data_IF_468285680506
#
_entry.id   IF_468285680506
#
_cell.length_a   1.000
_cell.length_b   1.000
_cell.length_c   1.000
_cell.angle_alpha   90.00
_cell.angle_beta   90.00
_cell.angle_gamma   90.00
#
_symmetry.space_group_name_H-M   'P 1'
#
loop_
_entity.id
_entity.type
_entity.pdbx_description
1 polymer ?
#
# COMPACT_ATOMS: atom_id res chain seq x y z
N UNK A 1 11.63 -18.62 20.28
CA UNK A 1 12.04 -19.21 19.05
C UNK A 1 13.93 -18.46 19.09
N UNK A 2 15.05 -19.35 18.53
CA UNK A 2 16.01 -18.72 18.50
C UNK A 2 16.03 -17.24 17.50
N UNK A 3 17.53 -16.72 18.25
CA UNK A 3 17.31 -15.47 17.58
C UNK A 3 17.67 -15.28 15.93
N UNK A 4 18.83 -16.69 15.83
CA UNK A 4 19.33 -17.02 14.28
C UNK A 4 18.29 -17.14 13.01
N UNK A 5 17.05 -17.63 14.07
CA UNK A 5 15.83 -18.03 13.27
C UNK A 5 14.88 -16.95 13.03
N UNK A 6 14.99 -15.84 13.47
CA UNK A 6 14.24 -14.47 13.59
C UNK A 6 14.74 -13.40 12.60
N UNK A 7 15.93 -13.79 12.54
CA UNK A 7 16.71 -12.62 11.69
C UNK A 7 16.70 -13.18 10.29
N UNK A 8 16.88 -14.46 10.29
CA UNK A 8 17.07 -15.22 9.05
C UNK A 8 15.35 -15.51 8.29
N UNK A 9 14.30 -15.08 8.66
CA UNK A 9 12.82 -14.89 8.56
C UNK A 9 12.80 -13.52 8.34
N UNK A 10 13.13 -12.32 8.55
CA UNK A 10 13.24 -10.83 8.57
C UNK A 10 14.10 -10.53 7.25
N UNK A 11 15.66 -11.41 7.14
CA UNK A 11 16.07 -11.00 5.75
C UNK A 11 15.31 -11.62 4.46
N UNK A 12 14.54 -13.16 4.91
CA UNK A 12 13.71 -13.49 3.68
C UNK A 12 12.74 -12.62 3.19
N UNK A 13 12.38 -12.17 4.43
CA UNK A 13 11.21 -11.30 3.66
C UNK A 13 11.26 -10.03 3.12
N UNK A 14 12.66 -9.81 3.65
CA UNK A 14 13.15 -8.23 2.77
C UNK A 14 13.12 -8.89 1.33
N UNK A 15 13.54 -9.99 1.19
CA UNK A 15 14.08 -10.45 -0.56
C UNK A 15 12.92 -11.04 -0.89
N UNK A 16 11.74 -11.06 -0.34
CA UNK A 16 10.32 -11.38 -0.85
C UNK A 16 10.55 -12.78 -1.19
N UNK A 17 11.10 -13.52 -0.63
CA UNK A 17 11.06 -15.53 -0.73
C UNK A 17 9.44 -15.64 -0.25
N UNK A 18 9.04 -16.65 -0.95
CA UNK A 18 7.69 -17.17 -0.85
C UNK A 18 7.65 -18.15 1.05
N UNK A 19 6.60 -17.91 1.74
CA UNK A 19 6.19 -18.68 2.59
C UNK A 19 7.06 -20.10 2.87
N UNK A 20 6.27 -20.98 1.99
CA UNK A 20 6.38 -22.35 1.88
C UNK A 20 7.85 -22.72 1.62
N UNK A 21 9.18 -21.94 0.73
CA UNK A 21 10.13 -22.16 0.56
C UNK A 21 10.73 -22.17 2.36
N UNK A 22 10.56 -20.77 2.92
CA UNK A 22 10.86 -20.25 4.42
C UNK A 22 10.75 -21.39 5.38
N UNK A 23 9.52 -21.73 5.63
CA UNK A 23 8.90 -22.95 6.40
C UNK A 23 10.14 -24.04 6.25
N UNK A 24 9.95 -24.73 5.02
CA UNK A 24 11.30 -25.75 4.56
C UNK A 24 12.36 -25.46 4.99
N UNK A 25 13.06 -24.14 4.73
CA UNK A 25 14.47 -23.93 5.16
C UNK A 25 15.11 -23.93 6.43
N UNK A 26 14.28 -23.06 7.06
CA UNK A 26 14.13 -22.21 8.48
C UNK A 26 13.50 -23.70 9.51
N UNK A 27 12.33 -24.39 9.14
CA UNK A 27 11.91 -25.66 10.00
C UNK A 27 11.01 -24.60 10.86
N UNK A 28 10.21 -23.93 10.28
CA UNK A 28 9.44 -23.23 11.13
C UNK A 28 7.91 -23.60 10.89
N UNK A 29 7.32 -23.18 11.76
CA UNK A 29 5.70 -23.57 11.58
C UNK A 29 5.13 -22.53 10.53
N UNK A 30 4.11 -23.03 9.64
CA UNK A 30 3.32 -21.80 9.11
C UNK A 30 2.46 -20.57 10.00
N UNK A 31 2.64 -21.12 11.16
CA UNK A 31 1.38 -20.04 11.58
C UNK A 31 2.56 -19.09 12.45
N UNK A 32 3.76 -19.68 13.16
CA UNK A 32 5.05 -18.92 13.23
C UNK A 32 5.29 -17.44 11.46
N UNK A 33 5.61 -18.48 10.54
CA UNK A 33 6.03 -17.31 9.64
C UNK A 33 5.18 -16.69 9.41
N UNK A 34 3.41 -16.43 9.27
CA UNK A 34 2.05 -15.52 9.39
C UNK A 34 3.01 -14.83 10.35
N UNK A 35 2.82 -14.72 11.37
CA UNK A 35 2.71 -13.90 12.92
C UNK A 35 3.86 -13.12 12.56
N UNK A 36 5.42 -13.23 12.42
CA UNK A 36 6.59 -12.60 11.91
C UNK A 36 6.52 -11.60 10.66
N UNK A 37 5.85 -12.20 9.58
CA UNK A 37 5.24 -11.54 8.42
C UNK A 37 4.08 -10.44 8.64
N UNK A 38 3.52 -10.70 9.70
CA UNK A 38 2.48 -9.79 9.94
C UNK A 38 2.97 -8.83 10.85
N UNK A 39 3.89 -8.98 11.94
CA UNK A 39 5.07 -7.77 12.62
C UNK A 39 5.60 -7.57 11.85
N UNK A 40 6.44 -7.70 10.94
CA UNK A 40 7.05 -6.93 9.66
C UNK A 40 5.80 -5.91 9.05
N UNK A 41 5.12 -6.27 8.53
CA UNK A 41 4.14 -5.20 8.04
C UNK A 41 3.89 -4.24 8.85
N UNK A 42 3.28 -4.37 10.53
CA UNK A 42 2.75 -3.26 11.43
C UNK A 42 3.78 -2.70 11.86
N UNK A 43 5.46 -2.96 11.81
CA UNK A 43 6.22 -1.80 12.18
C UNK A 43 6.57 -1.13 10.72
N UNK A 44 6.68 -1.41 9.72
CA UNK A 44 6.26 -0.61 7.94
C UNK A 44 5.39 0.34 8.22
N UNK A 45 3.81 -0.25 8.67
CA UNK A 45 2.26 0.64 8.80
C UNK A 45 3.11 1.65 9.88
N UNK A 46 3.75 1.50 10.93
CA UNK A 46 4.12 2.31 12.28
C UNK A 46 4.91 3.76 11.34
N UNK A 47 5.81 3.15 10.77
CA UNK A 47 6.84 4.29 9.66
C UNK A 47 6.14 5.05 9.25
N UNK A 48 5.15 4.56 8.45
CA UNK A 48 4.21 5.03 7.13
C UNK A 48 3.56 6.20 7.62
N UNK A 49 2.77 5.45 9.00
CA UNK A 49 1.99 6.76 9.91
C UNK A 49 2.75 7.51 10.24
N UNK A 50 3.83 7.35 11.10
CA UNK A 50 4.89 8.07 11.51
C UNK A 50 5.31 9.42 10.20
N UNK A 51 5.41 8.88 9.35
CA UNK A 51 6.67 9.82 8.51
C UNK A 51 5.50 10.96 6.92
N UNK A 52 3.86 10.76 7.81
CA UNK A 52 2.80 11.22 6.86
C UNK A 52 2.76 12.86 6.66
N UNK A 53 4.03 13.55 6.47
CA UNK A 53 4.15 14.70 6.04
C UNK A 53 5.06 14.66 4.22
N UNK A 54 3.50 14.78 2.87
CA UNK A 54 3.56 15.21 1.70
C UNK A 54 4.12 16.21 1.92
N UNK A 55 5.04 17.06 1.50
CA UNK A 55 5.26 18.30 1.42
C UNK A 55 4.47 19.11 0.06
N UNK A 56 4.16 20.19 0.20
CA UNK A 56 3.25 21.06 -0.62
C UNK A 56 3.73 21.37 -2.54
N UNK A 57 4.80 21.42 -2.78
CA UNK A 57 5.57 21.47 -3.78
C UNK A 57 6.40 20.46 -4.45
N UNK A 58 6.17 19.05 -4.10
CA UNK A 58 6.86 17.64 -4.31
C UNK A 58 5.79 16.39 -4.99
N UNK A 59 6.47 16.29 -6.37
CA UNK A 59 5.44 15.25 -7.50
C UNK A 59 5.23 14.04 -6.48
N UNK A 60 4.52 13.64 -6.12
CA UNK A 60 3.63 12.45 -5.51
C UNK A 60 2.90 11.21 -6.71
N UNK A 61 3.74 10.27 -6.41
CA UNK A 61 2.65 8.83 -7.12
C UNK A 61 1.63 8.23 -6.74
N UNK A 62 0.54 8.36 -6.62
CA UNK A 62 -1.10 8.31 -6.04
C UNK A 62 -1.30 7.11 -7.18
N UNK A 63 -1.74 6.05 -5.81
CA UNK A 63 -2.26 4.85 -6.03
C UNK A 63 -3.61 4.52 -5.38
N UNK A 64 -4.68 3.57 -5.87
CA UNK A 64 -5.98 3.78 -5.32
C UNK A 64 -6.07 2.16 -4.76
N UNK A 65 -6.45 2.15 -3.61
CA UNK A 65 -6.68 0.69 -3.39
C UNK A 65 -7.94 0.32 -2.75
N UNK A 66 -9.08 -0.35 -3.44
CA UNK A 66 -10.34 -0.95 -2.60
C UNK A 66 -9.90 -2.21 -1.62
N UNK A 67 -9.78 -1.95 -0.28
CA UNK A 67 -9.69 -3.30 0.37
C UNK A 67 -11.76 -3.80 0.62
N UNK A 68 -10.76 -4.91 1.07
CA UNK A 68 -12.62 -6.09 1.36
C UNK A 68 -13.85 -5.88 0.29
N UNK A 69 -13.29 -5.92 -1.02
CA UNK A 69 -13.94 -6.04 -2.52
C UNK A 69 -13.80 -7.25 -2.78
N UNK A 70 -14.97 -8.27 -2.90
CA UNK A 70 -14.93 -9.72 -2.98
C UNK A 70 -14.18 -9.94 -4.48
N UNK A 71 -13.46 -11.07 -4.41
CA UNK A 71 -12.71 -11.47 -5.56
C UNK A 71 -14.32 -12.62 -6.63
N UNK A 72 -14.09 -11.66 -7.75
CA UNK A 72 -15.28 -12.30 -8.36
C UNK A 72 -16.34 -12.36 -8.11
N UNK A 73 -16.91 -11.24 -7.23
CA UNK A 73 -18.23 -11.40 -6.20
C UNK A 73 -18.60 -12.63 -5.78
N UNK A 74 -17.69 -13.23 -5.35
CA UNK A 74 -18.10 -14.79 -4.26
C UNK A 74 -17.93 -14.48 -3.22
N UNK A 75 -18.65 -15.33 -2.49
CA UNK A 75 -18.49 -15.50 -1.04
C UNK A 75 -19.22 -14.17 -0.01
N UNK A 76 -18.95 -14.24 1.19
CA UNK A 76 -19.98 -13.37 2.03
C UNK A 76 -19.59 -12.15 1.70
N UNK A 77 -20.59 -11.04 1.96
CA UNK A 77 -21.24 -10.14 1.79
C UNK A 77 -20.14 -9.64 2.80
N UNK A 78 -18.77 -8.52 2.71
CA UNK A 78 -17.91 -7.98 3.91
C UNK A 78 -18.91 -6.64 3.70
N UNK A 79 -19.38 -6.52 4.95
CA UNK A 79 -19.92 -5.25 5.84
C UNK A 79 -19.27 -3.61 5.07
N UNK A 80 -18.35 -3.34 5.46
CA UNK A 80 -17.30 -2.40 4.88
C UNK A 80 -16.24 -2.67 3.90
N UNK A 81 -16.44 -2.04 2.83
CA UNK A 81 -15.21 -1.53 1.33
C UNK A 81 -14.53 -0.02 2.15
N UNK A 82 -13.38 -0.41 1.88
CA UNK A 82 -12.88 0.81 2.42
C UNK A 82 -11.87 1.19 1.55
N UNK A 83 -12.28 2.81 0.98
CA UNK A 83 -11.24 3.11 -0.25
C UNK A 83 -9.92 3.49 0.73
N UNK A 84 -8.15 3.08 0.21
CA UNK A 84 -7.59 3.73 0.97
C UNK A 84 -6.63 4.33 -0.27
N UNK A 85 -6.28 5.55 -0.53
CA UNK A 85 -5.23 6.18 -1.31
C UNK A 85 -3.94 6.09 -0.67
N UNK A 86 -2.81 5.89 -1.15
CA UNK A 86 -1.37 5.59 -1.11
C UNK A 86 -0.59 6.98 -2.00
N UNK A 87 0.16 7.77 -1.22
CA UNK A 87 1.08 8.50 -2.11
C UNK A 87 2.37 8.33 -1.75
N UNK A 88 3.26 8.16 -2.69
CA UNK A 88 4.75 7.91 -2.60
C UNK A 88 5.40 9.38 -3.36
N UNK A 89 6.47 9.96 -2.42
CA UNK A 89 6.93 11.39 -2.73
C UNK A 89 8.10 10.71 -3.91
N UNK A 90 8.23 11.69 -5.31
CA UNK A 90 9.11 11.23 -6.18
C UNK A 90 10.70 11.71 -5.69
N UNK A 91 11.50 10.97 -5.91
CA UNK A 91 12.71 10.91 -5.37
C UNK A 91 12.85 11.54 -3.59
N UNK A 92 12.09 10.69 -3.00
CA UNK A 92 12.12 10.32 -1.91
C UNK A 92 11.36 9.44 -1.05
N UNK A 93 11.74 9.13 0.20
CA UNK A 93 11.43 8.03 0.91
C UNK A 93 10.09 8.18 1.55
N UNK A 94 9.40 8.90 1.21
CA UNK A 94 8.19 9.30 2.03
C UNK A 94 7.27 8.77 1.26
N UNK A 95 5.69 8.28 1.99
CA UNK A 95 4.94 7.93 1.71
C UNK A 95 3.83 8.23 2.59
N UNK A 96 2.29 8.45 2.14
CA UNK A 96 1.41 8.79 2.76
C UNK A 96 0.19 7.39 3.01
N UNK A 97 -0.81 7.25 3.57
CA UNK A 97 -1.74 6.18 3.88
C UNK A 97 -3.09 7.00 4.07
N UNK A 98 -4.30 6.92 3.47
CA UNK A 98 -5.26 8.03 4.05
C UNK A 98 -6.77 7.24 3.08
N UNK A 99 -7.39 7.06 4.38
CA UNK A 99 -8.85 6.34 4.20
C UNK A 99 -9.68 7.07 3.37
N UNK A 100 -10.44 6.78 3.09
CA UNK A 100 -11.49 7.45 2.11
C UNK A 100 -12.86 6.87 1.85
N UNK A 101 -13.93 7.51 2.17
CA UNK A 101 -15.48 6.97 2.56
C UNK A 101 -15.33 6.54 0.64
N UNK A 102 -15.48 7.37 0.10
CA UNK A 102 -16.01 7.94 -1.44
C UNK A 102 -14.28 7.60 -2.41
N UNK A 103 -14.51 7.21 -3.72
CA UNK A 103 -13.64 7.15 -4.94
C UNK A 103 -14.08 8.28 -5.81
N UNK A 104 -14.04 9.32 -5.62
CA UNK A 104 -14.61 10.62 -6.33
C UNK A 104 -12.88 11.30 -6.47
N UNK A 105 -12.81 12.26 -7.71
CA UNK A 105 -12.02 13.59 -7.72
C UNK A 105 -12.11 13.95 -7.19
N UNK A 106 -13.35 14.73 -6.55
CA UNK A 106 -13.22 16.01 -5.46
C UNK A 106 -12.52 15.29 -4.00
N UNK A 107 -12.89 14.30 -3.81
CA UNK A 107 -12.56 13.34 -2.38
C UNK A 107 -11.42 13.45 -2.23
N UNK A 108 -10.61 13.02 -3.50
CA UNK A 108 -8.85 12.62 -3.75
C UNK A 108 -7.99 14.18 -3.82
N UNK A 109 -9.15 14.86 -4.22
CA UNK A 109 -8.53 16.69 -4.57
C UNK A 109 -8.45 17.23 -3.02
N UNK A 110 -9.27 17.00 -2.25
CA UNK A 110 -9.69 17.59 -1.16
C UNK A 110 -9.23 17.09 -0.19
N UNK A 111 -8.83 15.87 0.10
CA UNK A 111 -8.14 15.09 1.22
C UNK A 111 -6.22 15.28 1.06
N UNK A 112 -6.36 15.77 -0.24
CA UNK A 112 -4.46 15.45 -0.74
C UNK A 112 -4.45 17.19 -1.01
N UNK A 113 -4.71 17.87 -1.70
CA UNK A 113 -4.40 19.15 -2.24
C UNK A 113 -4.47 20.26 -1.54
N UNK A 114 -4.94 20.46 -0.36
CA UNK A 114 -4.91 21.12 0.63
C UNK A 114 -3.19 21.11 1.55
N UNK A 115 -2.64 20.02 1.23
CA UNK A 115 -1.15 19.97 1.60
C UNK A 115 -0.22 20.44 0.58
N UNK A 116 -0.71 19.39 -0.48
CA UNK A 116 0.22 19.17 -1.64
C UNK A 116 0.32 19.96 -2.64
N UNK A 117 -0.28 21.15 -2.43
CA UNK A 117 -0.21 22.27 -3.89
C UNK A 117 0.31 23.26 -4.79
N UNK A 118 1.81 22.55 -4.57
CA UNK A 118 2.22 23.59 -5.90
C UNK A 118 2.63 22.55 -7.51
N UNK A 119 2.09 22.56 -8.39
CA UNK A 119 2.52 22.24 -9.44
C UNK A 119 2.87 20.62 -10.03
N UNK A 120 2.00 20.26 -10.94
CA UNK A 120 2.55 19.54 -12.04
C UNK A 120 2.26 17.81 -11.55
N UNK A 121 1.00 17.39 -12.11
CA UNK A 121 0.31 15.97 -12.38
C UNK A 121 1.35 15.43 -13.85
N UNK A 122 2.69 14.70 -14.27
CA UNK A 122 2.24 13.89 -14.57
C UNK A 122 2.06 12.02 -14.18
N UNK A 123 1.30 12.42 -14.86
CA UNK A 123 0.61 11.16 -14.87
C UNK A 123 1.81 9.86 -15.48
N UNK A 124 2.56 9.57 -15.16
CA UNK A 124 3.90 8.54 -15.21
C UNK A 124 3.12 6.94 -15.48
N UNK A 125 3.39 6.84 -17.06
CA UNK A 125 2.70 5.57 -17.55
C UNK A 125 2.73 4.33 -16.61
N UNK A 126 2.46 3.76 -15.82
CA UNK A 126 1.90 2.85 -14.88
C UNK A 126 1.05 1.83 -16.20
N UNK A 127 2.02 0.81 -16.24
CA UNK A 127 1.71 -0.45 -16.93
C UNK A 127 -0.31 -1.12 -15.98
N UNK A 128 -1.17 -0.74 -16.11
CA UNK A 128 -2.58 -0.89 -15.84
C UNK A 128 -2.87 -2.55 -16.30
N UNK A 129 -2.94 -3.38 -15.56
CA UNK A 129 -3.53 -4.82 -15.98
C UNK A 129 -4.61 -5.00 -15.67
N UNK A 130 -5.39 -3.76 -16.73
CA UNK A 130 -6.54 -3.65 -17.24
C UNK A 130 -6.57 -2.02 -17.99
N UNK A 131 -6.80 -1.62 -18.80
CA UNK A 131 -6.73 -0.14 -19.71
C UNK A 131 -7.78 0.72 -19.40
N UNK A 132 -9.05 0.57 -18.18
CA UNK A 132 -9.70 1.45 -18.56
C UNK A 132 -10.42 2.17 -17.23
N UNK A 133 -9.29 2.41 -16.26
CA UNK A 133 -9.47 3.42 -15.54
C UNK A 133 -9.52 4.61 -14.92
N UNK A 134 -8.21 4.98 -15.94
CA UNK A 134 -7.85 5.99 -15.64
C UNK A 134 -7.95 7.60 -16.46
N UNK A 135 -8.12 7.12 -17.86
CA UNK A 135 -8.80 8.35 -18.65
C UNK A 135 -10.12 9.14 -18.25
N UNK A 136 -10.86 8.58 -16.82
CA UNK A 136 -11.78 9.10 -16.44
C UNK A 136 -11.76 10.23 -15.90
N UNK A 137 -10.89 10.84 -15.33
CA UNK A 137 -10.58 11.69 -14.37
C UNK A 137 -10.42 13.37 -14.23
N UNK A 138 -10.04 13.16 -15.97
CA UNK A 138 -9.88 14.44 -16.47
C UNK A 138 -10.42 14.87 -17.33
N UNK A 139 -11.62 14.40 -18.09
CA UNK A 139 -12.25 14.98 -19.35
C UNK A 139 -13.97 14.97 -19.12
N UNK A 140 -13.97 16.55 -18.60
CA UNK A 140 -15.08 17.01 -18.22
C UNK A 140 -16.01 16.58 -17.34
#
# INVERSE_FOLDING_TARGET
MPLRKIILIMYLWVYKFFQDHIMRDVEISKKTVVDWFSFCREVCVKIVIKQHEAQPEKTVEIDESLFNKRKYNKGKKKVCQQWVFSGAEQGSNKCFLANVDKRDARTLIYTHLKECAARSYHLGSFSVRSPHGLKRWFSD
#
